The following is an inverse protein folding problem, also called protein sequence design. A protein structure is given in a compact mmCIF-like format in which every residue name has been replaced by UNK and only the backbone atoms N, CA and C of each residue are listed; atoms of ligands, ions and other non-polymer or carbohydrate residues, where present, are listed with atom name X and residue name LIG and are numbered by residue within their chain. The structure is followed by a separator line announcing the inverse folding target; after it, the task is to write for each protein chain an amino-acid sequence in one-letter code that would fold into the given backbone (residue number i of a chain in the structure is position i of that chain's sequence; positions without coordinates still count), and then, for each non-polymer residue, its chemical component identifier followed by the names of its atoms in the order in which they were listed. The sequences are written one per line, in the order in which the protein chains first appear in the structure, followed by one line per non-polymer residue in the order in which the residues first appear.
data_IF_741988293386
#
_entry.id   IF_741988293386
#
_cell.length_a   1.000
_cell.length_b   1.000
_cell.length_c   1.000
_cell.angle_alpha   90.00
_cell.angle_beta   90.00
_cell.angle_gamma   90.00
#
_symmetry.space_group_name_H-M   'P 1'
#
loop_
_entity.id
_entity.type
_entity.pdbx_description
1 polymer ?
#
# COMPACT_ATOMS: atom_id res chain seq x y z
N UNK A 1 5.83 -13.95 -11.53
CA UNK A 1 6.92 -13.42 -11.55
C UNK A 1 6.92 -11.35 -11.98
N UNK A 2 6.71 -10.49 -11.44
CA UNK A 2 7.09 -9.42 -12.38
C UNK A 2 8.47 -9.44 -12.77
N UNK A 3 8.84 -9.00 -14.29
CA UNK A 3 10.69 -8.79 -14.17
C UNK A 3 11.53 -7.80 -13.78
N UNK A 4 12.40 -7.90 -14.38
CA UNK A 4 13.37 -7.02 -13.49
C UNK A 4 12.84 -5.79 -14.24
N UNK A 5 12.17 -4.90 -14.10
CA UNK A 5 11.60 -3.26 -14.34
C UNK A 5 13.34 -2.53 -13.79
N UNK A 6 12.73 -1.40 -15.21
CA UNK A 6 14.14 -0.18 -14.76
C UNK A 6 13.64 0.53 -12.90
N UNK A 7 12.27 0.11 -12.96
CA UNK A 7 11.63 0.97 -11.47
C UNK A 7 11.85 0.10 -10.53
N UNK A 8 11.97 -1.38 -10.27
CA UNK A 8 12.21 -2.51 -9.30
C UNK A 8 14.04 -2.29 -8.85
N UNK A 9 14.70 -2.42 -10.33
CA UNK A 9 16.11 -2.32 -10.04
C UNK A 9 16.54 -1.05 -9.22
N UNK A 10 15.94 -0.02 -9.73
CA UNK A 10 16.54 1.23 -9.24
C UNK A 10 16.37 1.63 -7.50
N UNK A 11 14.71 1.07 -7.61
CA UNK A 11 14.41 1.03 -6.01
C UNK A 11 15.45 0.40 -5.49
N UNK A 12 16.04 -0.99 -5.74
CA UNK A 12 16.92 -2.09 -5.19
C UNK A 12 18.05 -1.37 -4.51
N UNK A 13 18.57 -0.67 -5.76
CA UNK A 13 19.65 -0.32 -5.70
C UNK A 13 19.94 1.47 -5.13
N UNK A 14 18.99 1.88 -4.43
CA UNK A 14 18.75 2.98 -3.61
C UNK A 14 18.99 2.63 -2.57
N UNK A 15 17.76 1.84 -2.48
CA UNK A 15 17.70 1.01 -0.91
C UNK A 15 18.77 0.75 -0.15
N UNK A 16 19.91 -0.42 -1.44
CA UNK A 16 21.14 -0.54 -1.16
C UNK A 16 22.17 0.30 -0.72
N UNK A 17 22.45 1.01 -1.27
CA UNK A 17 22.56 2.92 -1.00
C UNK A 17 22.56 3.23 0.54
N UNK A 18 21.45 3.04 0.62
CA UNK A 18 20.71 3.61 1.78
C UNK A 18 21.30 2.58 3.15
N UNK A 19 21.16 1.49 3.01
CA UNK A 19 22.05 0.50 3.82
C UNK A 19 23.28 0.80 3.95
N UNK A 20 23.84 0.76 3.22
CA UNK A 20 25.51 1.12 3.14
C UNK A 20 25.63 2.02 3.64
N UNK A 21 24.76 3.31 3.51
CA UNK A 21 25.40 4.99 4.00
C UNK A 21 25.12 4.50 5.86
N UNK A 22 23.84 4.23 5.65
CA UNK A 22 23.48 3.60 7.38
C UNK A 22 24.52 2.83 8.23
N UNK A 23 24.63 1.58 7.69
CA UNK A 23 26.35 0.92 8.01
C UNK A 23 27.43 1.91 8.40
N UNK A 24 27.63 2.53 7.31
CA UNK A 24 28.93 3.42 7.87
C UNK A 24 28.19 4.57 8.84
N UNK A 25 27.24 5.11 8.85
CA UNK A 25 26.91 6.03 9.68
C UNK A 25 27.03 5.36 11.31
N UNK A 26 26.39 4.24 11.64
CA UNK A 26 26.52 3.06 12.63
C UNK A 26 28.03 2.29 13.41
N UNK A 27 28.78 2.62 11.98
CA UNK A 27 29.83 2.47 12.59
C UNK A 27 30.59 3.30 12.79
N UNK A 28 31.41 4.56 12.61
CA UNK A 28 31.64 5.71 13.14
C UNK A 28 31.22 6.26 14.34
N UNK A 29 29.54 5.92 14.49
CA UNK A 29 29.24 6.61 15.77
C UNK A 29 29.51 5.51 17.24
N UNK A 30 29.69 3.98 16.77
CA UNK A 30 30.26 3.01 17.44
C UNK A 30 31.32 3.34 18.13
N UNK A 31 32.35 3.40 16.68
CA UNK A 31 33.98 3.73 16.99
C UNK A 31 33.92 5.01 18.07
N UNK A 32 33.61 6.21 17.82
CA UNK A 32 33.27 7.14 18.73
C UNK A 32 32.86 7.15 20.14
N UNK A 33 32.01 5.72 20.39
CA UNK A 33 31.43 5.41 21.81
C UNK A 33 32.56 4.33 22.29
N UNK A 34 33.44 3.93 21.55
CA UNK A 34 34.41 2.83 22.21
C UNK A 34 35.23 3.80 22.25
N UNK A 35 35.75 4.84 21.90
CA UNK A 35 37.08 5.58 22.46
C UNK A 35 36.49 6.66 23.46
N UNK A 36 35.91 6.20 24.21
CA UNK A 36 35.36 7.42 25.61
C UNK A 36 34.90 8.51 25.15
N UNK A 37 34.61 9.33 24.33
CA UNK A 37 33.85 10.64 23.92
C UNK A 37 32.42 10.40 24.87
N UNK A 38 32.35 12.09 25.32
CA UNK A 38 30.98 12.42 25.65
C UNK A 38 29.70 12.31 24.56
N UNK A 39 29.61 10.84 24.31
CA UNK A 39 28.50 10.76 23.20
C UNK A 39 27.37 10.47 23.43
N UNK A 40 26.54 10.97 23.32
CA UNK A 40 25.36 11.51 24.08
C UNK A 40 24.32 9.87 23.31
N UNK A 41 23.68 9.13 23.81
CA UNK A 41 22.84 7.67 23.51
C UNK A 41 22.22 7.81 22.22
N UNK A 42 21.42 8.88 22.07
CA UNK A 42 20.81 9.18 20.88
C UNK A 42 21.47 9.71 19.35
N UNK A 43 22.93 10.05 19.51
CA UNK A 43 23.42 9.51 18.64
C UNK A 43 24.04 7.99 18.18
N UNK A 44 23.64 6.92 18.95
CA UNK A 44 24.15 5.46 18.82
C UNK A 44 22.59 4.87 18.46
N UNK A 45 21.10 5.28 19.06
CA UNK A 45 20.01 4.91 18.27
C UNK A 45 19.34 5.57 17.37
N UNK A 46 20.03 6.60 16.78
CA UNK A 46 19.45 7.05 15.67
C UNK A 46 19.73 6.57 14.25
N UNK A 47 21.26 5.75 14.19
CA UNK A 47 21.39 5.33 12.95
C UNK A 47 21.29 3.28 13.21
N UNK A 48 21.26 3.19 13.91
CA UNK A 48 20.57 1.44 14.50
C UNK A 48 18.92 1.86 14.10
N UNK A 49 18.14 2.76 14.90
CA UNK A 49 17.01 2.94 14.04
C UNK A 49 16.72 2.85 12.46
N UNK A 50 17.61 3.41 11.87
CA UNK A 50 17.93 3.37 10.59
C UNK A 50 18.04 2.20 9.85
N UNK A 51 19.18 1.74 10.28
CA UNK A 51 19.35 0.28 10.15
C UNK A 51 18.34 -0.67 9.68
N UNK A 52 17.67 -0.84 11.22
CA UNK A 52 16.79 -1.42 10.99
C UNK A 52 15.50 -1.10 9.90
N UNK A 53 15.15 -0.22 10.15
CA UNK A 53 13.99 0.60 9.22
C UNK A 53 14.39 0.22 7.52
N UNK A 54 15.39 0.64 7.37
CA UNK A 54 15.77 -0.05 6.01
C UNK A 54 16.33 -1.08 5.07
N UNK A 55 16.21 -2.30 6.81
CA UNK A 55 16.28 -3.81 6.65
C UNK A 55 14.96 -4.17 5.79
N UNK A 56 14.02 -3.92 7.21
CA UNK A 56 12.63 -3.40 6.71
C UNK A 56 11.81 -3.50 5.63
N UNK A 57 12.51 -2.11 4.63
CA UNK A 57 11.84 -1.17 3.44
C UNK A 57 12.44 -2.70 2.49
N UNK A 58 14.03 -2.97 2.75
CA UNK A 58 14.66 -4.18 1.61
C UNK A 58 13.53 -5.12 1.57
N UNK A 59 13.20 -6.07 3.07
CA UNK A 59 12.50 -7.32 2.43
C UNK A 59 11.44 -7.10 2.53
N UNK A 60 10.13 -5.78 2.76
CA UNK A 60 8.90 -4.92 1.60
C UNK A 60 9.27 -5.12 0.51
N UNK A 61 10.45 -4.65 -0.04
CA UNK A 61 10.91 -4.65 -1.28
C UNK A 61 10.87 -6.25 -2.11
N UNK A 62 11.34 -7.43 -1.40
CA UNK A 62 11.62 -8.80 -1.93
C UNK A 62 10.14 -9.24 -1.68
N UNK A 63 9.68 -8.76 -1.01
CA UNK A 63 7.75 -9.66 -0.65
C UNK A 63 7.29 -9.03 -1.73
N UNK A 64 7.03 -7.73 -2.18
CA UNK A 64 6.58 -7.46 -3.17
C UNK A 64 6.89 -7.92 -4.91
N UNK A 65 8.20 -8.27 -4.63
CA UNK A 65 8.64 -8.80 -5.77
C UNK A 65 8.15 -10.25 -5.97
N UNK A 66 8.33 -11.08 -5.24
CA UNK A 66 7.70 -12.59 -4.72
C UNK A 66 6.56 -12.48 -4.72
N UNK A 67 5.23 -11.57 -4.55
CA UNK A 67 4.17 -11.82 -4.46
C UNK A 67 3.65 -10.70 -5.72
N UNK A 68 4.35 -10.32 -6.54
CA UNK A 68 4.44 -9.80 -8.43
C UNK A 68 3.37 -8.74 -8.19
N UNK A 69 2.79 -8.05 -6.97
CA UNK A 69 2.23 -6.75 -6.90
C UNK A 69 2.57 -5.76 -7.55
N UNK A 70 1.91 -5.19 -8.46
CA UNK A 70 2.06 -4.01 -9.90
C UNK A 70 2.34 -2.70 -8.70
N UNK A 71 1.73 -2.60 -7.38
CA UNK A 71 1.43 -1.27 -6.62
C UNK A 71 1.88 -1.65 -5.51
N UNK A 72 2.85 -1.05 -4.81
CA UNK A 72 2.70 -1.26 -3.31
C UNK A 72 2.47 -0.41 -2.24
N UNK A 73 1.52 -0.12 -1.62
CA UNK A 73 0.64 0.84 -1.17
C UNK A 73 1.42 0.81 0.26
N UNK A 74 1.97 -0.27 0.70
CA UNK A 74 2.45 -0.38 1.92
C UNK A 74 3.64 0.26 2.12
N UNK A 75 4.71 0.36 0.80
CA UNK A 75 5.89 0.98 1.09
C UNK A 75 5.91 2.57 0.59
N UNK A 76 4.90 2.63 -0.35
CA UNK A 76 4.61 3.86 -0.50
C UNK A 76 4.26 4.68 1.06
N UNK A 77 3.54 4.41 1.70
CA UNK A 77 3.08 4.94 2.37
C UNK A 77 3.87 5.13 3.79
N UNK A 78 4.95 4.06 3.78
CA UNK A 78 6.76 4.56 4.52
C UNK A 78 7.24 4.99 4.43
N UNK A 79 7.56 5.39 3.00
CA UNK A 79 8.18 6.16 2.46
C UNK A 79 8.05 7.87 2.14
N UNK A 80 6.42 7.66 2.66
CA UNK A 80 5.54 9.28 2.54
C UNK A 80 5.36 10.03 4.23
N UNK A 81 5.41 8.77 5.15
CA UNK A 81 5.74 9.12 6.46
C UNK A 81 7.10 9.49 7.00
N UNK A 82 8.18 9.04 6.15
CA UNK A 82 9.49 9.14 6.26
C UNK A 82 9.86 10.26 5.97
N UNK A 83 9.66 10.54 4.67
CA UNK A 83 9.88 12.00 4.26
C UNK A 83 8.83 13.34 4.80
N UNK A 84 7.62 13.04 5.24
CA UNK A 84 7.01 14.36 6.08
C UNK A 84 7.62 14.19 7.20
N UNK A 85 7.98 13.52 7.90
CA UNK A 85 9.18 13.25 9.54
C UNK A 85 10.34 14.09 9.28
N UNK A 86 11.08 13.81 8.30
CA UNK A 86 12.36 14.19 7.46
C UNK A 86 11.97 15.68 7.33
N UNK A 87 11.15 16.14 7.01
CA UNK A 87 10.70 17.48 6.63
C UNK A 87 10.79 18.21 7.55
N UNK A 88 9.65 17.44 8.96
CA UNK A 88 10.40 18.55 9.90
C UNK A 88 11.62 19.05 10.82
N UNK A 89 12.58 17.78 10.71
CA UNK A 89 13.71 17.63 10.57
C UNK A 89 14.98 18.34 9.78
N UNK A 90 14.44 18.77 8.67
CA UNK A 90 14.91 19.69 7.88
C UNK A 90 14.70 21.31 7.91
N UNK A 91 13.41 21.64 8.63
CA UNK A 91 13.27 22.47 8.97
C UNK A 91 14.13 22.90 10.14
N UNK A 92 13.89 22.38 10.92
CA UNK A 92 14.48 22.46 12.26
C UNK A 92 16.17 22.16 11.87
N UNK A 93 16.84 22.23 11.22
CA UNK A 93 18.12 22.17 10.99
C UNK A 93 18.42 23.17 10.05
N UNK A 94 17.59 23.52 8.99
CA UNK A 94 17.58 24.87 8.58
C UNK A 94 17.48 26.49 9.52
N UNK A 95 16.81 26.32 10.47
CA UNK A 95 16.77 27.72 11.04
C UNK A 95 17.60 27.62 12.22
N UNK A 96 17.99 25.93 12.67
CA UNK A 96 19.02 25.76 13.23
C UNK A 96 20.94 27.09 13.35
N UNK A 97 21.17 26.78 11.38
CA UNK A 97 21.87 27.09 11.02
C UNK A 97 22.13 29.12 10.75
N UNK A 98 20.63 28.81 10.20
CA UNK A 98 20.38 30.51 10.13
C UNK A 98 20.63 31.28 11.57
N UNK A 99 20.47 30.75 12.56
CA UNK A 99 20.39 31.52 14.28
C UNK A 99 22.08 30.82 14.83
N UNK A 100 22.93 30.21 13.65
CA UNK A 100 23.97 30.31 14.37
C UNK A 100 25.53 30.45 13.49
N UNK A 101 25.08 31.13 12.65
CA UNK A 101 25.36 31.18 11.34
C UNK A 101 27.09 31.40 11.09
N UNK A 102 28.21 30.68 12.28
CA UNK A 102 29.83 30.92 12.24
C UNK A 102 30.06 30.14 13.04
N UNK A 103 29.65 28.59 13.35
CA UNK A 103 30.23 27.04 13.48
C UNK A 103 29.95 26.48 12.07
N UNK A 104 31.48 25.77 12.07
CA UNK A 104 31.57 24.87 11.00
C UNK A 104 30.39 23.39 10.94
N UNK A 105 30.17 23.69 9.77
CA UNK A 105 29.27 22.46 9.26
C UNK A 105 29.55 21.24 9.67
N UNK A 106 28.51 20.60 11.09
CA UNK A 106 28.54 19.73 11.92
C UNK A 106 28.39 18.41 10.73
N UNK A 107 29.27 17.19 10.89
CA UNK A 107 29.21 15.98 10.08
C UNK A 107 28.01 15.40 10.10
N UNK A 108 27.47 15.58 11.26
CA UNK A 108 25.99 15.34 10.97
C UNK A 108 24.89 15.73 10.68
N UNK A 109 24.76 16.99 9.99
CA UNK A 109 24.53 17.99 9.05
C UNK A 109 24.51 17.88 7.56
N UNK A 110 26.02 17.63 7.28
CA UNK A 110 26.25 16.84 5.83
C UNK A 110 25.47 15.59 5.80
N UNK A 111 25.41 14.83 6.42
CA UNK A 111 25.29 13.41 6.37
C UNK A 111 23.60 13.61 6.33
N UNK A 112 23.02 14.40 7.12
CA UNK A 112 21.67 14.53 6.83
C UNK A 112 21.47 15.27 5.53
N UNK A 113 21.91 16.29 4.89
CA UNK A 113 21.67 16.90 3.78
C UNK A 113 21.62 15.81 2.65
N UNK A 114 22.94 15.02 2.67
CA UNK A 114 22.82 13.91 1.57
C UNK A 114 21.68 12.62 1.37
N UNK A 115 21.69 12.42 2.47
CA UNK A 115 20.34 11.50 2.85
C UNK A 115 19.12 11.43 2.45
N UNK A 116 18.63 13.00 3.27
CA UNK A 116 17.05 13.23 3.09
C UNK A 116 16.36 13.08 0.88
N UNK A 117 17.73 13.94 0.51
CA UNK A 117 16.79 13.96 -0.97
C UNK A 117 16.89 12.51 -1.39
N UNK A 118 17.85 11.20 -1.10
CA UNK A 118 17.56 10.11 -1.52
C UNK A 118 16.35 9.80 -1.20
N UNK A 119 15.96 9.94 0.19
CA UNK A 119 14.28 9.53 0.76
C UNK A 119 13.52 9.77 -0.20
N UNK A 120 13.07 11.27 -0.45
CA UNK A 120 12.89 12.33 -1.61
C UNK A 120 12.32 11.54 -2.83
N UNK A 121 13.72 11.28 -3.39
CA UNK A 121 14.06 10.53 -4.30
C UNK A 121 13.27 9.01 -4.55
N UNK A 122 13.25 8.38 -3.54
CA UNK A 122 12.49 6.95 -3.15
C UNK A 122 11.25 7.25 -3.37
N UNK A 123 10.58 8.17 -2.69
CA UNK A 123 9.37 8.51 -2.60
C UNK A 123 8.45 8.92 -4.13
N UNK A 124 9.62 9.45 -4.67
CA UNK A 124 9.08 9.93 -5.83
C UNK A 124 9.19 8.65 -6.78
N UNK A 125 9.87 7.33 -6.57
CA UNK A 125 10.25 6.60 -7.45
C UNK A 125 9.03 5.35 -7.27
N UNK A 126 8.97 5.52 -5.52
CA UNK A 126 7.14 4.54 -5.27
C UNK A 126 5.78 5.36 -5.97
N UNK A 127 5.68 6.55 -6.33
CA UNK A 127 4.78 7.11 -6.82
C UNK A 127 4.71 6.92 -8.13
N UNK A 128 5.55 6.41 -9.09
CA UNK A 128 5.41 5.70 -10.91
C UNK A 128 4.73 4.19 -10.22
N UNK A 129 4.20 3.36 -11.19
CA UNK A 129 3.66 2.21 -11.26
C UNK A 129 4.83 1.54 -11.82
N UNK A 130 5.28 0.20 -10.87
CA UNK A 130 6.24 -0.99 -11.40
C UNK A 130 5.48 -1.34 -12.63
N UNK A 131 6.47 -2.14 -13.05
CA UNK A 131 5.95 -2.65 -14.71
C UNK A 131 4.78 -3.87 -14.32
N UNK A 132 4.07 -3.61 -15.29
CA UNK A 132 3.22 -4.80 -15.12
C UNK A 132 3.88 -6.52 -14.83
N UNK A 133 3.30 -7.62 -14.01
CA UNK A 133 3.39 -8.91 -13.91
C UNK A 133 3.39 -9.17 -14.81
N UNK A 134 4.15 -10.33 -15.53
CA UNK A 134 4.42 -10.88 -17.17
C UNK A 134 3.15 -11.89 -17.10
N UNK A 135 2.56 -12.37 -16.21
CA UNK A 135 1.00 -13.23 -16.38
C UNK A 135 -0.12 -12.44 -15.47
N UNK A 136 -0.94 -12.04 -16.30
CA UNK A 136 -2.14 -11.25 -15.83
C UNK A 136 -3.39 -12.42 -15.90
N UNK A 137 -4.20 -12.41 -15.33
CA UNK A 137 -5.53 -12.94 -14.96
C UNK A 137 -6.55 -12.82 -16.18
N UNK A 138 -5.89 -11.73 -16.82
CA UNK A 138 -7.05 -11.20 -17.69
C UNK A 138 -7.01 -11.95 -18.97
N UNK A 139 -7.96 -12.02 -19.85
CA UNK A 139 -8.34 -12.45 -21.15
C UNK A 139 -7.17 -11.11 -22.27
N UNK A 140 -6.59 -11.77 -23.18
CA UNK A 140 -5.34 -11.13 -23.87
C UNK A 140 -6.22 -10.07 -24.58
N UNK A 141 -7.50 -10.29 -25.19
CA UNK A 141 -7.92 -9.78 -26.32
C UNK A 141 -9.50 -8.52 -25.50
N UNK A 142 -9.29 -8.35 -24.46
CA UNK A 142 -10.20 -7.93 -23.62
C UNK A 142 -9.50 -5.62 -23.34
N UNK A 143 -10.14 -5.03 -23.24
CA UNK A 143 -9.69 -3.69 -23.13
C UNK A 143 -9.94 -3.62 -21.85
N UNK A 144 -8.80 -3.35 -21.14
CA UNK A 144 -8.19 -3.96 -19.53
C UNK A 144 -8.58 -2.31 -18.97
N UNK A 145 -9.15 -2.30 -17.38
CA UNK A 145 -9.17 -1.18 -17.26
C UNK A 145 -8.18 -0.58 -16.88
N UNK A 146 -7.62 1.22 -17.09
CA UNK A 146 -6.55 1.28 -16.39
C UNK A 146 -6.42 1.54 -15.09
N UNK A 147 -7.25 0.91 -14.37
CA UNK A 147 -7.43 0.97 -12.82
C UNK A 147 -6.23 -0.47 -12.59
N UNK A 148 -6.33 -1.03 -13.08
CA UNK A 148 -5.33 -2.22 -12.68
C UNK A 148 -3.91 -1.93 -13.23
N UNK A 149 -3.30 -0.98 -14.41
CA UNK A 149 -2.36 -1.21 -14.28
C UNK A 149 -1.91 0.81 -13.64
N UNK A 150 -2.67 1.32 -13.08
CA UNK A 150 -2.30 2.27 -12.58
C UNK A 150 -1.65 2.30 -11.49
N UNK A 151 -0.75 3.22 -10.87
CA UNK A 151 -0.05 3.60 -9.62
C UNK A 151 -1.07 3.25 -8.70
N UNK A 152 -0.32 3.38 -7.66
CA UNK A 152 -0.78 3.11 -5.98
C UNK A 152 -1.48 4.59 -5.70
N UNK A 153 -1.41 5.99 -6.00
CA UNK A 153 -1.36 6.98 -5.67
C UNK A 153 -2.84 7.62 -6.79
N UNK A 154 -2.65 6.96 -7.93
CA UNK A 154 -3.38 7.11 -9.33
C UNK A 154 -4.42 6.73 -8.94
N UNK A 155 -4.62 5.12 -8.29
CA UNK A 155 -6.19 4.59 -7.79
C UNK A 155 -6.40 5.29 -6.68
N UNK A 156 -5.68 6.11 -5.82
CA UNK A 156 -6.54 6.99 -4.39
C UNK A 156 -7.27 8.31 -4.97
N UNK A 157 -6.73 9.26 -5.67
CA UNK A 157 -6.64 10.38 -6.80
C UNK A 157 -7.55 9.89 -7.19
N UNK A 158 -8.18 8.75 -8.17
CA UNK A 158 -8.80 8.32 -9.49
C UNK A 158 -8.05 8.87 -10.51
N UNK A 159 -6.97 9.53 -10.96
CA UNK A 159 -6.42 10.09 -11.89
C UNK A 159 -6.23 8.83 -13.03
N UNK A 160 -6.36 7.47 -12.41
CA UNK A 160 -6.88 7.11 -13.85
C UNK A 160 -8.08 7.18 -14.72
N UNK A 161 -8.90 7.73 -13.73
CA UNK A 161 -10.34 8.19 -15.00
C UNK A 161 -10.48 9.38 -15.15
N UNK A 162 -9.24 10.35 -14.73
CA UNK A 162 -9.28 11.78 -15.38
C UNK A 162 -9.24 11.91 -17.31
N UNK A 163 -8.82 10.97 -17.90
CA UNK A 163 -9.00 10.83 -19.24
C UNK A 163 -10.75 10.71 -19.94
N UNK A 164 -11.09 9.20 -19.15
CA UNK A 164 -12.54 9.65 -19.43
C UNK A 164 -13.28 10.16 -19.40
N UNK A 165 -12.85 11.17 -18.20
CA UNK A 165 -13.80 12.40 -18.01
C UNK A 165 -13.68 13.48 -18.73
N UNK A 166 -12.24 13.85 -18.98
CA UNK A 166 -12.25 14.79 -20.19
C UNK A 166 -13.05 14.50 -21.39
N UNK A 167 -12.61 13.33 -21.98
CA UNK A 167 -13.24 12.23 -23.05
C UNK A 167 -14.84 12.92 -23.09
N UNK A 168 -15.60 12.80 -22.16
CA UNK A 168 -16.80 13.04 -21.99
C UNK A 168 -17.37 14.25 -21.77
N UNK A 169 -16.47 15.15 -21.37
CA UNK A 169 -16.74 16.64 -21.63
C UNK A 169 -16.83 16.88 -23.21
N UNK A 170 -15.79 16.71 -23.62
CA UNK A 170 -15.27 16.63 -25.32
C UNK A 170 -16.57 16.13 -25.82
N UNK A 171 -16.84 14.94 -25.66
CA UNK A 171 -18.06 13.89 -26.75
C UNK A 171 -18.95 13.14 -26.22
N UNK A 172 -20.04 12.95 -26.40
CA UNK A 172 -20.86 11.95 -25.71
C UNK A 172 -20.38 10.26 -25.66
N UNK A 173 -20.07 9.81 -24.40
CA UNK A 173 -19.54 8.76 -24.38
C UNK A 173 -20.78 7.46 -24.72
N UNK A 174 -19.71 6.75 -25.76
CA UNK A 174 -20.21 5.55 -26.17
C UNK A 174 -19.91 4.42 -25.42
N UNK A 175 -20.70 3.15 -25.53
CA UNK A 175 -20.38 1.76 -24.50
C UNK A 175 -18.64 1.07 -24.87
N UNK A 176 -18.43 1.42 -26.16
CA UNK A 176 -17.12 1.43 -27.16
C UNK A 176 -15.93 2.61 -26.55
N UNK A 177 -16.29 3.25 -26.37
CA UNK A 177 -15.35 4.17 -25.26
C UNK A 177 -14.74 3.72 -24.23
N UNK A 178 -16.01 2.80 -23.23
CA UNK A 178 -16.00 2.56 -21.79
C UNK A 178 -14.55 1.30 -22.45
N UNK A 179 -14.28 0.83 -20.87
CA UNK A 179 -13.17 -0.32 -20.82
C UNK A 179 -14.20 -1.17 -20.02
N UNK A 180 -13.17 -2.67 -20.28
CA UNK A 180 -14.10 -4.02 -19.90
C UNK A 180 -13.62 -3.71 -18.27
N UNK A 181 -14.99 -4.76 -17.35
CA UNK A 181 -15.14 -4.84 -16.11
C UNK A 181 -13.44 -5.67 -15.78
N UNK A 182 -13.05 -5.16 -14.64
CA UNK A 182 -11.81 -6.06 -13.92
C UNK A 182 -12.61 -7.38 -13.92
N UNK A 183 -11.21 -8.52 -14.23
CA UNK A 183 -11.92 -9.76 -14.58
C UNK A 183 -12.98 -10.46 -13.03
N UNK A 184 -12.03 -10.16 -12.12
CA UNK A 184 -12.55 -10.50 -10.57
C UNK A 184 -13.81 -9.85 -10.12
N UNK A 185 -14.23 -8.88 -10.51
CA UNK A 185 -15.59 -8.14 -10.18
C UNK A 185 -16.38 -8.67 -11.45
N UNK A 186 -15.76 -9.22 -12.90
CA UNK A 186 -17.17 -10.30 -13.60
C UNK A 186 -18.26 -11.34 -13.09
N UNK A 187 -19.37 -10.74 -13.38
CA UNK A 187 -20.37 -12.12 -12.72
C UNK A 187 -19.57 -13.56 -12.40
N UNK A 188 -19.31 -14.16 -13.93
CA UNK A 188 -18.64 -15.04 -14.04
C UNK A 188 -17.26 -15.62 -13.01
N UNK A 189 -16.98 -14.37 -12.13
CA UNK A 189 -16.13 -14.89 -10.53
C UNK A 189 -16.73 -14.55 -9.75
N UNK A 190 -18.22 -13.99 -9.90
CA UNK A 190 -18.77 -13.29 -7.94
C UNK A 190 -19.67 -14.01 -7.93
N UNK A 191 -20.43 -14.91 -9.05
CA UNK A 191 -21.04 -15.39 -8.87
C UNK A 191 -21.41 -16.84 -8.46
N UNK A 192 -20.03 -17.71 -8.41
CA UNK A 192 -19.71 -18.73 -8.01
C UNK A 192 -18.89 -19.00 -7.14
N UNK A 193 -18.68 -17.90 -6.52
CA UNK A 193 -17.91 -17.41 -4.71
C UNK A 193 -19.21 -17.33 -3.96
N UNK A 194 -19.85 -16.01 -4.53
CA UNK A 194 -20.87 -16.27 -3.46
C UNK A 194 -21.97 -17.44 -3.54
N UNK A 195 -22.34 -18.37 -4.63
CA UNK A 195 -22.94 -19.49 -4.08
C UNK A 195 -22.09 -20.56 -3.53
N UNK A 196 -20.65 -20.63 -3.61
CA UNK A 196 -20.49 -21.45 -2.66
C UNK A 196 -20.33 -20.94 -1.39
N UNK A 197 -20.17 -19.72 -1.11
CA UNK A 197 -20.26 -18.94 0.72
C UNK A 197 -21.54 -19.38 1.19
N UNK A 198 -22.86 -19.24 -0.38
CA UNK A 198 -24.11 -19.27 0.14
C UNK A 198 -24.82 -20.90 0.55
N UNK A 199 -24.14 -21.88 -0.11
CA UNK A 199 -24.05 -23.35 0.71
C UNK A 199 -23.47 -23.50 1.35
N UNK A 200 -22.56 -23.22 1.67
CA UNK A 200 -22.00 -23.40 3.33
C UNK A 200 -23.10 -23.10 3.91
N UNK A 201 -23.21 -21.65 4.10
CA UNK A 201 -24.59 -20.82 4.57
C UNK A 201 -25.95 -21.80 5.45
N UNK A 202 -26.31 -22.28 3.72
CA UNK A 202 -27.56 -23.36 4.23
C UNK A 202 -27.38 -24.69 5.00
N UNK A 203 -25.99 -25.59 4.79
CA UNK A 203 -25.69 -26.71 5.03
C UNK A 203 -25.57 -25.82 6.61
N UNK A 204 -24.86 -25.32 7.20
CA UNK A 204 -24.78 -25.01 8.43
C UNK A 204 -26.15 -24.27 8.92
N UNK A 205 -27.38 -23.94 8.41
CA UNK A 205 -28.24 -23.32 8.93
C UNK A 205 -29.48 -24.75 9.03
N UNK A 206 -29.11 -25.62 7.79
CA UNK A 206 -29.94 -26.80 8.52
C UNK A 206 -29.27 -28.22 9.34
N UNK A 207 -27.93 -27.85 9.82
CA UNK A 207 -27.18 -28.53 10.94
C UNK A 207 -27.69 -28.00 12.15
N UNK A 208 -28.07 -26.56 12.17
CA UNK A 208 -28.45 -25.88 13.32
C UNK A 208 -29.76 -26.05 13.68
N UNK A 209 -30.03 -26.87 14.73
CA UNK A 209 -31.51 -27.31 15.15
C UNK A 209 -32.31 -25.89 15.52
N UNK A 210 -33.49 -25.83 14.41
CA UNK A 210 -34.21 -25.02 15.30
C UNK A 210 -34.35 -24.53 16.05
N UNK A 211 -34.22 -23.86 16.97
CA UNK A 211 -34.77 -23.91 18.55
C UNK A 211 -35.92 -23.63 18.72
N UNK A 212 -36.92 -24.79 19.28
CA UNK A 212 -38.62 -24.74 18.84
C UNK A 212 -38.94 -23.69 20.38
N UNK A 213 -39.28 -22.77 19.74
CA UNK A 213 -39.93 -21.59 20.64
C UNK A 213 -41.32 -22.38 20.60
N UNK A 214 -41.55 -23.53 21.65
CA UNK A 214 -42.43 -24.32 22.15
C UNK A 214 -42.63 -24.08 23.55
N UNK A 215 -42.48 -23.00 24.37
CA UNK A 215 -43.29 -22.76 25.77
C UNK A 215 -43.41 -21.20 25.77
N UNK A 216 -44.92 -21.07 25.55
CA UNK A 216 -45.90 -21.44 26.57
C UNK A 216 -47.39 -20.95 25.61
N UNK A 217 -47.86 -22.45 25.50
CA UNK A 217 -49.11 -22.10 25.13
C UNK A 217 -50.11 -22.54 26.95
N UNK A 218 -50.08 -21.57 27.35
CA UNK A 218 -51.28 -21.22 28.27
C UNK A 218 -51.34 -20.51 28.81
N UNK A 219 -53.04 -20.04 28.14
CA UNK A 219 -53.48 -18.89 28.02
C UNK A 219 -54.64 -18.01 27.27
N UNK A 220 -55.24 -18.45 26.87
CA UNK A 220 -55.89 -17.39 26.01
C UNK A 220 -56.09 -18.24 24.32
N UNK A 221 -57.50 -18.31 23.76
CA UNK A 221 -57.71 -18.43 22.65
C UNK A 221 -57.68 -17.11 21.77
N UNK A 222 -56.92 -17.29 20.43
CA UNK A 222 -56.99 -16.47 19.48
C UNK A 222 -57.18 -17.11 18.40
N UNK A 223 -57.92 -16.66 17.06
CA UNK A 223 -58.40 -17.78 15.91
C UNK A 223 -57.02 -17.45 14.83
N UNK A 224 -57.08 -18.76 14.25
CA UNK A 224 -56.09 -18.88 13.52
C UNK A 224 -55.95 -17.96 12.05
N UNK A 225 -55.13 -17.44 11.43
CA UNK A 225 -55.35 -16.65 10.26
C UNK A 225 -54.68 -17.74 9.57
N UNK A 226 -55.44 -17.75 8.84
CA UNK A 226 -55.50 -18.16 7.39
C UNK A 226 -53.99 -18.16 6.12
N UNK A 227 -53.05 -18.56 6.09
CA UNK A 227 -51.56 -18.33 5.40
C UNK A 227 -52.27 -18.72 3.90
N UNK A 228 -52.34 -17.14 3.30
CA UNK A 228 -52.72 -17.15 1.79
C UNK A 228 -51.39 -17.27 0.62
N UNK A 229 -51.26 -18.67 0.41
CA UNK A 229 -50.13 -19.28 -0.48
C UNK A 229 -50.57 -18.34 -1.90
N UNK A 230 -49.70 -17.18 -2.12
CA UNK A 230 -50.34 -16.18 -3.71
C UNK A 230 -48.60 -16.96 -4.61
N UNK A 231 -49.00 -17.75 -5.81
CA UNK A 231 -47.67 -17.95 -6.24
C UNK A 231 -46.80 -17.08 -7.19
N UNK A 232 -46.13 -16.64 -7.59
CA UNK A 232 -45.68 -15.93 -8.76
C UNK A 232 -46.36 -16.21 -9.78
N UNK A 233 -47.09 -15.06 -10.73
CA UNK A 233 -46.78 -15.05 -12.26
C UNK A 233 -44.90 -14.61 -12.49
#
# INVERSE_FOLDING_TARGET
DVPWGFTNISKLFLNLLLIIFSVVSLGWSAIQYFEDSKVFLVDLWTPAIQTVTFILAAVLLLLDKIRGLHTSGVLFLFWLCLTVTGAAQLRTEILHDNTTAQEEPNFKNILFLIYYPVVVLMLVINLFADPPPRTTDYPKYQKLCPEVQASFVSKIVFGWFDALIIKGFRNPLTPADLWDLRYRDTSSQVVPRFEKAWKKKLDHAARTPKFNSKTTQNGGAIPSAKNRQSKPV
#
